data_IF_320051056955
#
_entry.id   IF_320051056955
#
_cell.length_a   1.000
_cell.length_b   1.000
_cell.length_c   1.000
_cell.angle_alpha   90.00
_cell.angle_beta   90.00
_cell.angle_gamma   90.00
#
_symmetry.space_group_name_H-M   'P 1'
#
loop_
_entity.id
_entity.type
_entity.pdbx_description
1 polymer ?
#
# COMPACT_ATOMS: atom_id res chain seq x y z
N UNK A 1 -26.88 41.96 -91.02
CA UNK A 1 -27.19 43.16 -90.07
C UNK A 1 -27.11 43.26 -88.91
N UNK A 2 -26.03 43.84 -88.65
CA UNK A 2 -25.85 45.44 -87.60
C UNK A 2 -27.56 45.84 -86.73
N UNK A 3 -27.40 45.52 -85.71
CA UNK A 3 -26.65 46.34 -84.94
C UNK A 3 -26.94 46.09 -83.59
N UNK A 4 -25.88 46.76 -82.21
CA UNK A 4 -25.83 47.52 -81.02
C UNK A 4 -26.21 46.46 -79.73
N UNK A 5 -26.01 46.90 -78.45
CA UNK A 5 -24.49 46.59 -77.99
C UNK A 5 -24.99 45.84 -76.24
N UNK A 6 -23.90 45.61 -76.15
CA UNK A 6 -23.33 45.02 -74.22
C UNK A 6 -23.46 45.70 -73.49
N UNK A 7 -24.10 45.88 -72.48
CA UNK A 7 -24.52 46.70 -71.46
C UNK A 7 -23.42 45.87 -70.52
N UNK A 8 -22.22 46.54 -69.97
CA UNK A 8 -22.08 45.96 -68.95
C UNK A 8 -21.74 46.81 -67.24
N UNK A 9 -23.10 45.76 -66.30
CA UNK A 9 -23.33 46.95 -65.25
C UNK A 9 -22.30 46.22 -64.39
N UNK A 10 -21.57 47.16 -64.09
CA UNK A 10 -20.31 46.61 -62.74
C UNK A 10 -20.94 46.77 -61.35
N UNK A 11 -21.06 45.35 -60.90
CA UNK A 11 -21.49 44.72 -59.07
C UNK A 11 -20.29 45.03 -58.49
N UNK A 12 -19.99 45.83 -57.84
CA UNK A 12 -19.16 46.28 -57.06
C UNK A 12 -19.79 45.38 -55.74
N UNK A 13 -18.83 43.85 -55.35
CA UNK A 13 -19.39 43.32 -53.97
C UNK A 13 -18.48 43.41 -53.02
N UNK A 14 -19.47 44.56 -52.21
CA UNK A 14 -18.73 44.96 -50.52
C UNK A 14 -18.48 43.31 -50.25
N UNK A 15 -17.22 43.04 -49.71
CA UNK A 15 -16.76 42.26 -49.06
C UNK A 15 -16.66 42.78 -47.32
N UNK A 16 -18.05 42.32 -46.36
CA UNK A 16 -17.66 42.95 -44.62
C UNK A 16 -16.95 41.82 -44.47
N UNK A 17 -15.65 42.14 -43.78
CA UNK A 17 -14.71 41.58 -42.93
C UNK A 17 -15.63 41.75 -42.06
N UNK A 18 -15.91 40.54 -40.95
CA UNK A 18 -16.50 40.32 -39.34
C UNK A 18 -14.98 40.70 -38.92
N UNK A 19 -14.41 41.71 -38.19
CA UNK A 19 -13.31 41.47 -37.10
C UNK A 19 -14.06 40.94 -35.69
N UNK A 20 -13.75 39.22 -35.68
CA UNK A 20 -13.84 38.98 -34.17
C UNK A 20 -12.93 39.66 -33.67
N UNK A 21 -13.20 40.13 -32.32
CA UNK A 21 -12.41 41.18 -31.22
C UNK A 21 -11.89 39.94 -30.58
N UNK A 22 -11.09 39.06 -30.46
CA UNK A 22 -10.59 37.93 -29.41
C UNK A 22 -9.91 38.95 -28.43
N UNK A 23 -10.97 38.71 -27.19
CA UNK A 23 -10.26 39.42 -25.88
C UNK A 23 -9.46 38.05 -25.05
N UNK A 24 -8.46 38.15 -24.45
CA UNK A 24 -8.08 36.97 -23.86
C UNK A 24 -8.85 36.81 -22.72
N UNK A 25 -9.62 35.32 -22.99
CA UNK A 25 -10.06 35.27 -21.47
C UNK A 25 -9.12 34.59 -20.15
N UNK A 26 -9.01 35.28 -19.27
CA UNK A 26 -8.58 34.68 -17.79
C UNK A 26 -8.90 33.67 -17.72
N UNK A 27 -7.77 32.81 -17.08
CA UNK A 27 -7.95 31.59 -16.74
C UNK A 27 -9.12 31.11 -15.87
N UNK A 28 -10.16 30.86 -15.99
CA UNK A 28 -11.32 30.26 -14.70
C UNK A 28 -10.35 29.77 -13.94
N UNK A 29 -10.37 30.19 -12.95
CA UNK A 29 -10.24 29.33 -11.77
C UNK A 29 -11.44 28.39 -11.45
N UNK A 30 -11.16 26.91 -11.20
CA UNK A 30 -11.93 25.93 -11.02
C UNK A 30 -13.01 26.17 -10.05
N UNK A 31 -14.57 26.07 -10.40
CA UNK A 31 -15.01 26.40 -9.12
C UNK A 31 -14.94 24.98 -7.94
N UNK A 32 -14.10 25.24 -7.20
CA UNK A 32 -14.57 24.39 -5.67
C UNK A 32 -16.20 24.40 -5.31
N UNK A 33 -16.50 23.27 -5.52
CA UNK A 33 -18.04 23.07 -5.03
C UNK A 33 -17.90 23.43 -3.72
N UNK A 34 -18.98 24.12 -3.12
CA UNK A 34 -18.78 24.77 -1.31
C UNK A 34 -18.65 23.23 -0.43
N UNK A 35 -17.32 23.07 0.03
CA UNK A 35 -16.98 21.90 1.20
C UNK A 35 -17.91 22.12 2.38
N UNK A 36 -18.60 20.55 2.57
CA UNK A 36 -18.83 20.30 3.65
C UNK A 36 -17.90 20.82 5.10
N UNK A 37 -18.35 20.73 5.76
CA UNK A 37 -17.41 21.12 7.30
C UNK A 37 -16.84 19.93 7.36
N UNK A 38 -15.39 19.94 7.99
CA UNK A 38 -14.19 19.34 8.33
C UNK A 38 -14.15 19.31 9.79
N UNK A 39 -14.59 17.57 10.46
CA UNK A 39 -13.76 17.73 11.79
C UNK A 39 -12.31 18.37 12.39
N UNK A 40 -12.37 18.67 13.21
CA UNK A 40 -10.80 19.16 13.63
C UNK A 40 -9.99 17.64 12.79
N UNK A 41 -8.57 18.13 12.57
CA UNK A 41 -7.83 17.23 11.80
C UNK A 41 -6.36 18.04 11.01
N UNK A 42 -6.02 17.48 9.95
CA UNK A 42 -5.14 17.81 9.03
C UNK A 42 -5.04 17.02 7.76
N UNK A 43 -5.44 17.87 7.17
CA UNK A 43 -5.98 17.34 5.65
C UNK A 43 -5.25 17.49 4.47
N UNK A 44 -5.33 16.81 3.53
CA UNK A 44 -4.97 17.30 2.01
C UNK A 44 -5.86 17.45 1.09
N UNK A 45 -5.94 18.53 0.71
CA UNK A 45 -6.81 18.86 -0.70
C UNK A 45 -5.87 18.57 -2.01
N UNK A 46 -6.47 17.80 -3.09
CA UNK A 46 -6.04 17.19 -4.01
C UNK A 46 -6.76 18.13 -5.35
N UNK A 47 -6.05 19.04 -6.27
CA UNK A 47 -6.77 19.35 -7.12
C UNK A 47 -6.56 18.77 -8.28
N UNK A 48 -7.30 18.17 -9.09
CA UNK A 48 -6.97 17.52 -10.24
C UNK A 48 -7.92 17.90 -11.55
N UNK A 49 -7.88 17.37 -12.69
CA UNK A 49 -8.07 17.85 -14.16
C UNK A 49 -9.82 17.44 -13.72
N UNK A 50 -10.18 16.05 -12.87
CA UNK A 50 -11.03 15.97 -12.55
C UNK A 50 -12.43 16.10 -11.67
N UNK A 51 -11.62 16.87 -11.11
CA UNK A 51 -12.30 18.11 -9.69
C UNK A 51 -11.16 17.99 -8.76
N UNK A 52 -11.85 17.86 -7.40
CA UNK A 52 -11.21 18.26 -5.73
C UNK A 52 -12.03 16.37 -5.37
N UNK A 53 -10.65 16.12 -4.66
CA UNK A 53 -10.76 15.27 -3.07
C UNK A 53 -9.48 15.47 -2.24
N UNK A 54 -10.26 15.19 -1.00
CA UNK A 54 -9.74 15.77 0.40
C UNK A 54 -9.57 14.16 0.73
N UNK A 55 -7.85 14.02 1.24
CA UNK A 55 -7.70 12.96 2.09
C UNK A 55 -7.62 13.36 3.31
N UNK A 56 -7.98 12.87 4.34
CA UNK A 56 -7.23 12.74 6.11
C UNK A 56 -6.34 12.88 6.26
N UNK A 57 -4.91 13.16 6.87
CA UNK A 57 -3.67 12.97 7.46
C UNK A 57 -4.00 12.23 8.79
N UNK A 58 -3.57 11.06 8.81
CA UNK A 58 -3.44 10.76 10.30
C UNK A 58 -2.23 11.17 10.89
N UNK A 59 -2.06 12.72 11.16
CA UNK A 59 -0.84 13.50 12.02
C UNK A 59 -0.19 12.61 13.25
N UNK A 60 -1.35 12.11 13.85
CA UNK A 60 -0.90 11.40 15.39
C UNK A 60 -0.37 10.11 15.30
N UNK A 61 -0.95 9.61 14.33
CA UNK A 61 -0.33 7.83 14.50
C UNK A 61 0.73 7.78 13.28
N UNK A 62 1.02 8.37 12.01
CA UNK A 62 2.29 8.68 11.17
C UNK A 62 2.83 9.75 11.21
N UNK A 63 3.10 10.38 12.29
CA UNK A 63 3.59 12.01 12.38
C UNK A 63 4.58 12.30 11.03
N UNK A 64 6.22 11.13 10.83
CA UNK A 64 7.20 11.62 10.15
C UNK A 64 6.81 11.53 9.10
N UNK A 65 5.71 10.47 8.34
CA UNK A 65 5.27 10.52 7.06
C UNK A 65 4.55 11.86 6.77
N UNK A 66 3.50 12.46 7.73
CA UNK A 66 2.54 13.22 7.15
C UNK A 66 3.33 14.58 7.29
N UNK A 67 4.92 14.55 8.12
CA UNK A 67 5.69 16.13 8.44
C UNK A 67 6.06 15.92 6.78
N UNK A 68 6.75 14.76 6.04
CA UNK A 68 7.47 14.65 5.07
C UNK A 68 6.57 15.13 3.99
N UNK A 69 5.41 14.40 4.05
CA UNK A 69 3.75 15.12 2.94
C UNK A 69 3.79 16.27 3.51
N UNK A 70 3.29 16.38 4.04
CA UNK A 70 2.66 18.05 4.29
C UNK A 70 3.79 19.24 4.37
N UNK A 71 5.10 19.03 4.58
CA UNK A 71 6.26 20.05 4.10
C UNK A 71 6.34 19.85 2.72
N UNK A 72 6.23 19.27 2.03
CA UNK A 72 6.63 18.70 0.50
C UNK A 72 5.60 19.69 -0.20
N UNK A 73 4.32 19.37 0.16
CA UNK A 73 3.05 19.87 -0.24
C UNK A 73 3.43 21.42 0.16
N UNK A 74 3.68 22.12 1.28
CA UNK A 74 3.57 23.69 1.51
C UNK A 74 4.96 24.00 0.90
N UNK A 75 6.01 23.57 0.70
CA UNK A 75 7.01 23.48 0.29
C UNK A 75 7.90 24.14 1.17
N UNK A 76 8.06 24.06 2.51
CA UNK A 76 8.64 24.00 3.69
C UNK A 76 9.74 22.83 3.35
N UNK A 77 9.23 21.68 2.77
CA UNK A 77 10.33 20.65 2.51
C UNK A 77 10.57 21.02 0.82
N UNK A 78 11.36 19.83 1.01
CA UNK A 78 12.29 19.60 -0.76
C UNK A 78 12.96 20.11 -1.31
N UNK A 79 13.84 19.94 -2.31
CA UNK A 79 14.76 20.46 -2.83
C UNK A 79 14.81 22.27 -3.80
N UNK A 80 13.44 22.70 -3.56
CA UNK A 80 13.09 24.04 -3.87
C UNK A 80 12.52 24.84 -2.86
N UNK A 81 12.78 25.32 -1.41
CA UNK A 81 12.08 25.73 -0.42
C UNK A 81 11.33 27.00 -1.01
N UNK A 82 10.13 27.45 -0.73
CA UNK A 82 9.15 28.27 -0.41
C UNK A 82 8.14 27.57 -2.09
N UNK A 83 8.57 26.40 -2.78
CA UNK A 83 7.67 26.07 -3.81
C UNK A 83 7.03 24.59 -3.44
N UNK A 84 5.39 24.64 -3.76
CA UNK A 84 4.84 23.18 -3.45
C UNK A 84 5.00 22.27 -4.25
N UNK A 85 5.66 21.25 -3.85
CA UNK A 85 6.86 20.23 -4.17
C UNK A 85 5.26 19.50 -5.49
N UNK A 86 4.18 19.10 -4.99
CA UNK A 86 3.58 18.52 -5.83
C UNK A 86 2.93 18.74 -7.35
N UNK A 87 2.94 20.16 -7.34
CA UNK A 87 1.92 21.47 -7.89
C UNK A 87 2.64 20.82 -9.52
N UNK A 88 1.83 20.37 -10.66
CA UNK A 88 2.46 20.04 -11.45
C UNK A 88 3.01 18.57 -11.87
N UNK A 89 3.07 17.81 -10.66
CA UNK A 89 3.63 16.98 -10.87
C UNK A 89 2.17 15.90 -11.54
N UNK A 90 2.52 14.71 -12.19
CA UNK A 90 1.33 13.27 -12.48
C UNK A 90 1.35 12.51 -11.68
N UNK A 91 -0.11 11.64 -12.52
CA UNK A 91 -0.21 10.42 -11.94
C UNK A 91 0.79 9.42 -12.48
N UNK A 92 1.77 9.25 -12.36
CA UNK A 92 2.58 8.78 -13.68
C UNK A 92 2.16 6.73 -13.82
N UNK A 93 1.51 6.38 -13.11
CA UNK A 93 1.24 5.16 -12.85
C UNK A 93 -0.46 4.89 -12.22
N UNK A 94 -1.05 4.02 -13.36
CA UNK A 94 -2.27 3.91 -12.84
C UNK A 94 -2.83 2.46 -13.18
N UNK A 95 -3.08 1.49 -12.33
CA UNK A 95 -3.45 0.25 -12.66
C UNK A 95 -4.68 0.28 -11.92
N UNK A 96 -5.48 0.16 -13.06
CA UNK A 96 -7.27 -0.24 -12.86
C UNK A 96 -7.40 -1.47 -11.59
N UNK A 97 -8.62 -1.05 -10.62
CA UNK A 97 -8.69 -2.02 -9.52
C UNK A 97 -7.74 -2.58 -9.13
N UNK A 98 -6.78 -1.14 -8.83
CA UNK A 98 -5.52 -1.83 -7.71
C UNK A 98 -5.43 -0.22 -6.94
N UNK A 99 -4.31 0.54 -7.59
CA UNK A 99 -3.78 1.89 -7.37
C UNK A 99 -3.89 2.79 -7.67
N UNK A 100 -3.67 4.47 -8.24
CA UNK A 100 -3.31 5.54 -8.36
C UNK A 100 -2.46 5.97 -7.86
N UNK A 101 -0.39 6.24 -8.61
CA UNK A 101 0.44 6.76 -7.93
C UNK A 101 1.25 7.59 -8.34
N UNK A 102 1.31 8.94 -7.78
CA UNK A 102 1.69 9.73 -8.26
C UNK A 102 3.64 10.53 -7.38
N UNK A 103 3.33 11.69 -7.40
CA UNK A 103 4.40 12.39 -6.43
C UNK A 103 5.98 12.05 -6.78
N UNK A 104 5.79 11.94 -8.00
CA UNK A 104 7.59 11.83 -8.72
C UNK A 104 7.65 12.76 -9.56
N UNK A 105 9.11 13.24 -9.25
CA UNK A 105 9.13 14.72 -10.11
C UNK A 105 9.64 14.37 -11.65
N UNK A 106 9.84 13.20 -11.60
CA UNK A 106 10.66 12.81 -13.23
C UNK A 106 9.36 12.34 -13.96
N UNK A 107 8.13 11.55 -13.39
CA UNK A 107 7.28 10.95 -13.54
C UNK A 107 7.39 9.91 -14.25
N UNK A 108 8.98 8.68 -14.01
CA UNK A 108 8.99 7.34 -14.62
C UNK A 108 8.65 6.22 -13.53
N UNK A 109 8.47 6.94 -12.49
CA UNK A 109 8.29 5.88 -11.49
C UNK A 109 10.06 5.84 -10.39
N UNK A 110 11.13 7.03 -10.41
CA UNK A 110 12.06 6.41 -9.86
C UNK A 110 12.76 7.92 -8.99
N UNK A 111 11.73 9.13 -9.63
CA UNK A 111 12.34 10.66 -8.48
C UNK A 111 11.87 10.04 -7.37
N UNK A 112 12.55 11.62 -6.88
CA UNK A 112 11.80 11.63 -5.17
C UNK A 112 12.54 12.89 -4.99
N UNK A 113 11.98 12.99 -3.47
CA UNK A 113 12.41 14.58 -2.96
C UNK A 113 13.77 14.87 -2.63
N UNK A 114 14.93 14.15 -2.88
CA UNK A 114 16.38 14.34 -2.68
C UNK A 114 16.52 13.53 -1.11
N UNK A 115 15.56 12.94 -0.52
CA UNK A 115 16.17 12.29 0.54
C UNK A 115 15.15 11.00 0.85
N UNK A 116 15.21 9.82 1.95
CA UNK A 116 14.32 8.88 2.29
C UNK A 116 14.48 8.81 3.58
N UNK A 117 13.05 8.11 4.24
CA UNK A 117 13.06 8.27 5.43
C UNK A 117 12.34 6.81 5.69
N UNK A 118 12.09 6.52 7.14
CA UNK A 118 11.60 5.26 7.19
C UNK A 118 10.06 4.95 7.77
N UNK A 119 9.57 3.32 7.56
CA UNK A 119 8.49 3.27 7.65
C UNK A 119 7.45 3.91 8.87
N UNK A 120 6.63 4.23 8.99
CA UNK A 120 5.99 3.77 9.79
C UNK A 120 4.27 3.06 9.94
N UNK A 121 4.09 1.71 10.61
CA UNK A 121 3.42 0.93 10.63
C UNK A 121 2.48 0.75 11.76
N UNK A 122 1.21 1.20 11.86
CA UNK A 122 0.32 0.94 13.06
C UNK A 122 -0.83 -0.30 12.91
N UNK A 123 -0.93 -0.47 14.11
CA UNK A 123 -1.76 -1.41 13.91
C UNK A 123 -3.81 -1.36 13.88
N UNK A 124 -4.55 -2.04 12.63
CA UNK A 124 -5.41 -0.92 12.53
C UNK A 124 -5.26 0.47 10.93
N UNK A 125 -4.54 0.00 10.71
CA UNK A 125 -4.38 1.16 9.69
C UNK A 125 -3.55 -0.06 8.13
N UNK A 126 -5.03 -0.02 7.10
CA UNK A 126 -4.35 -0.89 6.65
C UNK A 126 -5.10 -0.37 5.10
N UNK A 127 -5.00 -1.58 4.13
CA UNK A 127 -5.40 -1.46 2.73
C UNK A 127 -6.54 -1.61 2.57
N UNK A 128 -7.38 -1.94 3.50
CA UNK A 128 -8.63 -2.71 3.48
C UNK A 128 -9.82 -1.87 2.40
N UNK A 129 -9.95 -0.62 2.45
CA UNK A 129 -10.81 0.27 1.41
C UNK A 129 -10.31 0.81 0.06
N UNK A 130 -10.95 1.38 -0.68
CA UNK A 130 -10.85 2.49 -1.52
C UNK A 130 -10.54 3.70 -1.25
N UNK A 131 -9.48 4.21 -1.30
CA UNK A 131 -9.05 5.86 -1.45
C UNK A 131 -7.90 5.68 0.24
N UNK A 132 -7.39 4.74 0.51
CA UNK A 132 -5.99 4.55 1.24
C UNK A 132 -4.55 5.13 0.75
N UNK A 133 -4.51 6.15 1.48
CA UNK A 133 -3.54 6.98 0.85
C UNK A 133 -2.23 6.42 1.83
N UNK A 134 -1.26 6.25 0.85
CA UNK A 134 -0.12 5.46 0.93
C UNK A 134 0.81 5.65 1.19
N UNK A 135 2.48 5.52 1.30
CA UNK A 135 3.71 5.59 0.50
C UNK A 135 4.04 4.72 -0.06
N UNK A 136 4.24 4.97 -1.68
CA UNK A 136 5.04 4.03 -2.39
C UNK A 136 7.00 4.09 -2.15
N UNK A 137 7.44 3.12 -1.88
CA UNK A 137 8.58 2.58 -1.83
C UNK A 137 9.14 1.39 -2.36
N UNK A 138 10.68 1.55 -2.57
CA UNK A 138 11.61 0.45 -3.16
C UNK A 138 11.65 -0.44 -1.82
N UNK A 139 11.57 -0.99 -0.98
CA UNK A 139 11.35 -1.20 0.02
C UNK A 139 11.47 -0.75 1.78
N UNK A 140 11.94 -1.67 2.49
CA UNK A 140 11.77 -0.92 4.25
C UNK A 140 12.36 0.03 4.37
N UNK A 141 12.12 1.01 4.78
CA UNK A 141 12.47 2.53 5.59
C UNK A 141 13.33 3.34 4.16
N UNK A 142 12.51 3.17 2.73
CA UNK A 142 12.95 4.03 1.53
C UNK A 142 11.78 5.10 0.77
N UNK A 143 11.06 5.30 1.94
CA UNK A 143 9.82 6.36 1.72
C UNK A 143 10.11 7.74 1.36
N UNK A 144 9.93 8.25 0.18
CA UNK A 144 10.57 9.58 -0.47
C UNK A 144 9.42 10.33 -0.45
N UNK A 145 8.94 10.96 -1.82
CA UNK A 145 7.64 11.61 -1.96
C UNK A 145 6.74 11.12 -2.85
N UNK A 146 6.99 9.74 -3.27
CA UNK A 146 5.86 9.11 -4.14
C UNK A 146 5.09 8.27 -3.20
N UNK A 147 3.55 8.72 -3.78
CA UNK A 147 2.75 8.16 -2.58
C UNK A 147 1.33 7.71 -3.87
N UNK A 148 0.72 6.68 -3.03
CA UNK A 148 -0.71 6.30 -3.91
C UNK A 148 -1.79 6.30 -3.41
N UNK A 149 -3.45 6.26 -4.32
CA UNK A 149 -4.64 5.83 -3.22
C UNK A 149 -5.04 4.26 -3.94
N UNK A 150 -5.90 3.65 -2.82
CA UNK A 150 -5.97 2.33 -3.15
C UNK A 150 -7.23 2.79 -4.42
N UNK A 151 -7.33 2.06 -5.17
CA UNK A 151 -9.17 1.95 -5.79
C UNK A 151 -9.95 1.05 -5.55
N UNK A 152 -9.47 -0.15 -4.47
CA UNK A 152 -10.40 -1.48 -4.05
C UNK A 152 -9.64 -1.72 -2.49
N UNK A 153 -9.57 -2.66 -2.02
CA UNK A 153 -9.18 -3.55 -1.12
C UNK A 153 -7.80 -3.99 -1.77
N UNK A 154 -6.81 -3.82 -0.91
CA UNK A 154 -5.53 -4.44 -1.01
C UNK A 154 -4.69 -4.90 -0.46
N UNK A 155 -5.12 -5.67 0.80
CA UNK A 155 -4.59 -5.77 2.01
C UNK A 155 -3.14 -6.70 2.25
N UNK A 156 -2.53 -7.24 0.93
CA UNK A 156 -1.33 -7.75 0.57
C UNK A 156 -0.22 -6.76 0.69
N UNK A 157 -0.53 -5.15 0.67
CA UNK A 157 0.69 -4.20 1.03
C UNK A 157 0.87 -3.70 2.22
N UNK A 158 -0.18 -4.04 2.93
CA UNK A 158 0.00 -4.05 4.54
C UNK A 158 1.37 -4.59 5.10
N UNK A 159 1.85 -3.39 5.96
CA UNK A 159 3.05 -3.90 6.45
C UNK A 159 4.58 -3.87 5.59
N UNK A 160 4.37 -3.36 4.06
CA UNK A 160 4.96 -3.09 3.36
C UNK A 160 4.77 -1.39 2.86
N UNK A 161 3.54 -1.17 2.91
CA UNK A 161 3.78 0.52 2.56
C UNK A 161 3.07 1.22 3.97
N UNK A 162 3.50 2.59 4.26
CA UNK A 162 2.78 3.31 5.08
C UNK A 162 1.84 4.21 4.87
N UNK A 163 0.25 3.72 5.61
CA UNK A 163 -0.34 4.17 5.61
C UNK A 163 -1.03 5.17 6.20
N UNK A 164 -0.67 6.68 5.81
CA UNK A 164 -0.55 8.06 6.02
C UNK A 164 -1.74 9.08 6.21
N UNK A 165 -3.53 8.47 5.44
CA UNK A 165 -4.38 9.21 5.36
C UNK A 165 -5.21 8.55 4.71
N UNK A 166 -6.61 8.66 4.10
CA UNK A 166 -7.80 8.33 3.82
C UNK A 166 -8.38 9.52 3.10
N UNK A 167 -8.97 9.02 1.55
CA UNK A 167 -9.58 10.12 1.21
C UNK A 167 -11.15 10.05 1.77
N UNK A 168 -11.78 10.86 2.06
CA UNK A 168 -13.09 11.57 3.08
C UNK A 168 -13.79 12.46 1.80
N UNK A 169 -13.76 13.07 0.78
CA UNK A 169 -14.61 13.01 -0.03
C UNK A 169 -13.82 13.42 -1.62
N UNK A 170 -15.00 13.35 -2.53
CA UNK A 170 -14.48 12.61 -3.66
C UNK A 170 -14.28 11.18 -3.86
N UNK A 171 -14.32 10.96 -3.19
CA UNK A 171 -13.63 9.22 -3.50
C UNK A 171 -14.05 8.83 -4.92
N UNK A 172 -15.33 8.94 -5.07
CA UNK A 172 -15.93 8.77 -6.51
C UNK A 172 -14.91 9.08 -8.39
N UNK A 173 -14.15 10.26 -7.74
CA UNK A 173 -13.46 11.21 -8.49
C UNK A 173 -12.28 9.96 -8.74
N UNK A 174 -11.47 9.17 -7.82
CA UNK A 174 -10.38 8.71 -7.73
C UNK A 174 -10.64 7.73 -8.96
N UNK A 175 -11.24 6.60 -9.55
CA UNK A 175 -10.96 5.82 -11.12
C UNK A 175 -11.17 6.48 -11.94
N UNK A 176 -11.55 8.02 -12.02
CA UNK A 176 -11.87 8.93 -13.08
C UNK A 176 -10.07 9.58 -13.54
N UNK A 177 -9.37 9.08 -12.41
CA UNK A 177 -7.75 9.39 -12.70
C UNK A 177 -7.14 8.52 -13.67
N UNK A 178 -6.48 8.90 -14.57
CA UNK A 178 -5.91 8.51 -16.01
C UNK A 178 -4.38 8.55 -15.63
N UNK A 179 -3.58 7.89 -16.04
CA UNK A 179 -2.11 8.04 -16.48
C UNK A 179 -1.97 9.71 -17.01
N UNK A 180 -0.62 9.99 -16.52
CA UNK A 180 -0.13 11.32 -16.75
C UNK A 180 -1.30 12.56 -16.13
N UNK A 181 -2.73 12.17 -15.83
CA UNK A 181 -3.35 13.04 -15.20
C UNK A 181 -2.67 14.06 -14.20
N UNK A 182 -2.44 15.52 -14.42
CA UNK A 182 -1.55 16.40 -13.75
C UNK A 182 -2.14 16.95 -12.12
N UNK A 183 -1.74 16.54 -10.79
CA UNK A 183 -2.28 17.49 -9.78
C UNK A 183 -2.07 19.00 -9.71
N UNK A 184 -2.91 19.46 -10.50
CA UNK A 184 -2.56 21.19 -10.11
C UNK A 184 -2.28 21.81 -8.90
N UNK A 185 -2.66 20.95 -7.91
CA UNK A 185 -2.45 21.60 -6.59
C UNK A 185 -2.49 20.43 -5.29
N UNK A 186 -1.41 20.62 -4.40
CA UNK A 186 -1.87 19.98 -3.32
C UNK A 186 -2.12 20.54 -1.63
N UNK A 187 -3.19 21.39 -1.44
CA UNK A 187 -3.34 22.29 -0.31
C UNK A 187 -4.07 21.62 1.07
N UNK A 188 -2.67 21.93 1.73
CA UNK A 188 -3.05 21.57 3.38
C UNK A 188 -3.82 22.42 3.95
N UNK A 189 -4.76 21.60 5.23
CA UNK A 189 -5.77 22.19 5.82
C UNK A 189 -5.57 21.59 6.86
N UNK A 190 -5.40 22.80 7.96
CA UNK A 190 -5.49 22.48 9.05
C UNK A 190 -6.95 23.18 10.05
N UNK A 191 -7.48 22.25 10.94
CA UNK A 191 -8.75 22.46 11.47
C UNK A 191 -8.50 21.92 13.02
N UNK A 192 -8.58 22.88 14.08
CA UNK A 192 -8.84 22.76 15.12
C UNK A 192 -7.01 22.82 15.78
N UNK A 193 -6.91 22.75 17.22
CA UNK A 193 -5.89 23.47 18.07
C UNK A 193 -4.79 22.59 17.59
N UNK A 194 -4.84 21.51 17.40
CA UNK A 194 -3.96 20.10 17.13
C UNK A 194 -3.12 20.51 16.13
N UNK A 195 -3.79 20.35 14.98
CA UNK A 195 -3.38 20.19 13.25
C UNK A 195 -2.81 21.93 13.36
N UNK A 196 -3.10 22.63 14.06
CA UNK A 196 -2.62 24.21 13.77
C UNK A 196 -1.56 23.97 14.43
N UNK A 197 -1.23 23.54 15.77
CA UNK A 197 0.20 22.95 16.26
C UNK A 197 1.16 21.78 15.53
N UNK A 198 0.74 21.42 14.53
CA UNK A 198 1.41 20.28 13.75
C UNK A 198 2.96 21.25 13.14
N UNK A 199 3.45 21.31 12.92
CA UNK A 199 4.87 21.49 12.18
C UNK A 199 5.30 20.66 11.08
N UNK A 200 5.32 21.03 9.82
CA UNK A 200 5.88 20.39 8.85
C UNK A 200 6.88 21.05 7.99
N UNK A 201 7.68 21.21 8.73
CA UNK A 201 9.42 21.89 8.40
C UNK A 201 10.56 21.09 8.83
N UNK A 202 11.56 21.23 8.46
CA UNK A 202 13.24 20.46 8.23
C UNK A 202 13.54 20.17 10.41
N UNK A 203 13.23 21.29 10.67
CA UNK A 203 13.80 20.46 12.21
C UNK A 203 12.51 19.31 12.57
N UNK A 204 11.09 19.52 12.85
CA UNK A 204 10.06 18.72 13.04
C UNK A 204 10.35 17.22 11.98
N UNK A 205 11.06 17.37 10.90
CA UNK A 205 11.29 15.92 10.32
C UNK A 205 12.50 15.34 10.74
N UNK A 206 13.30 16.16 11.30
CA UNK A 206 15.12 15.61 11.60
C UNK A 206 14.62 15.27 13.02
N UNK A 207 13.84 16.06 13.36
CA UNK A 207 13.74 15.59 15.09
C UNK A 207 13.16 13.80 15.56
N UNK A 208 11.94 13.98 14.64
CA UNK A 208 11.07 12.68 14.06
C UNK A 208 12.07 11.61 13.94
N UNK A 209 12.71 12.16 12.47
CA UNK A 209 13.47 10.74 12.27
C UNK A 209 15.18 9.82 13.07
N UNK A 210 14.96 10.85 13.40
CA UNK A 210 16.29 10.39 14.52
C UNK A 210 15.76 9.77 15.57
N UNK A 211 13.92 9.46 15.41
CA UNK A 211 13.60 8.78 16.60
C UNK A 211 13.45 7.43 15.87
N UNK A 212 13.57 7.05 14.89
CA UNK A 212 13.04 6.16 13.92
C UNK A 212 13.75 4.55 14.51
N UNK A 213 12.55 3.67 14.47
CA UNK A 213 12.85 2.22 14.44
C UNK A 213 13.82 1.90 13.70
N UNK A 214 15.19 1.53 14.29
CA UNK A 214 15.87 0.62 13.41
C UNK A 214 14.93 -0.86 12.65
N UNK A 215 14.99 -1.14 10.60
CA UNK A 215 15.03 -2.64 10.51
C UNK A 215 15.37 -3.47 11.02
N UNK A 216 14.63 -4.33 11.66
CA UNK A 216 15.21 -5.82 12.38
C UNK A 216 15.93 -6.84 11.73
N UNK A 217 16.30 -7.62 11.95
CA UNK A 217 16.76 -9.32 10.90
C UNK A 217 15.21 -9.56 10.37
N UNK A 218 15.64 -10.80 9.13
CA UNK A 218 14.60 -11.46 8.66
C UNK A 218 14.06 -12.42 8.96
N UNK A 219 12.90 -13.06 8.70
CA UNK A 219 12.41 -14.18 9.28
C UNK A 219 11.85 -15.09 8.79
N UNK A 220 11.66 -14.72 6.92
CA UNK A 220 11.61 -15.73 6.14
C UNK A 220 12.88 -16.56 5.39
N UNK A 221 12.42 -17.92 5.25
CA UNK A 221 13.58 -18.62 4.79
C UNK A 221 13.19 -19.57 3.28
N UNK A 222 13.94 -19.34 2.14
CA UNK A 222 13.34 -19.98 1.23
C UNK A 222 14.92 -20.91 0.27
N UNK A 223 15.21 -21.40 1.38
CA UNK A 223 16.81 -22.07 1.25
C UNK A 223 16.99 -22.72 -0.46
N UNK A 224 16.14 -23.35 -1.33
CA UNK A 224 16.04 -24.00 -2.60
C UNK A 224 14.95 -22.85 -3.63
N UNK A 225 14.74 -21.85 -2.89
CA UNK A 225 14.82 -21.06 -3.96
C UNK A 225 13.04 -21.63 -4.85
N UNK A 226 12.01 -21.91 -4.09
CA UNK A 226 10.95 -22.29 -4.81
C UNK A 226 10.33 -21.14 -5.33
N UNK A 227 10.07 -19.71 -4.56
CA UNK A 227 9.55 -18.90 -4.99
C UNK A 227 9.95 -18.02 -6.41
N UNK A 228 9.54 -17.52 -6.98
CA UNK A 228 9.73 -16.53 -7.68
C UNK A 228 10.76 -15.55 -7.68
N UNK A 229 12.04 -15.75 -8.12
CA UNK A 229 13.05 -15.38 -8.55
C UNK A 229 12.78 -13.16 -9.18
N UNK A 230 12.22 -12.79 -9.87
CA UNK A 230 12.00 -11.76 -10.21
C UNK A 230 10.44 -11.15 -10.28
N UNK A 231 9.67 -10.54 -9.56
CA UNK A 231 10.53 -9.69 -8.32
C UNK A 231 10.54 -10.77 -7.35
N UNK A 232 11.99 -10.39 -6.45
CA UNK A 232 12.29 -11.74 -5.32
C UNK A 232 11.34 -11.76 -4.22
N UNK A 233 10.12 -12.53 -4.27
CA UNK A 233 9.36 -12.83 -3.56
C UNK A 233 9.80 -13.14 -1.56
N UNK A 234 10.78 -14.05 -1.76
CA UNK A 234 11.28 -14.27 -0.41
C UNK A 234 11.65 -13.24 0.37
N UNK A 235 12.23 -12.07 -0.72
CA UNK A 235 12.88 -10.74 0.17
C UNK A 235 11.37 -10.09 0.19
N UNK A 236 10.31 -10.25 -0.33
CA UNK A 236 9.24 -9.35 0.11
C UNK A 236 8.32 -9.57 1.54
N UNK A 237 8.16 -11.21 1.55
CA UNK A 237 7.67 -11.80 2.80
C UNK A 237 9.07 -11.27 3.91
N UNK A 238 9.80 -11.42 3.53
CA UNK A 238 10.85 -11.05 4.81
C UNK A 238 10.52 -9.59 5.39
N UNK A 239 10.36 -8.48 4.04
CA UNK A 239 9.81 -7.09 4.43
C UNK A 239 8.62 -7.13 5.52
N UNK A 240 7.36 -7.61 4.82
CA UNK A 240 6.26 -8.01 5.41
C UNK A 240 6.64 -8.37 6.88
N UNK A 241 7.12 -9.57 7.10
CA UNK A 241 7.62 -9.80 8.40
C UNK A 241 8.05 -9.25 9.50
N UNK A 242 9.29 -8.58 9.12
CA UNK A 242 10.18 -7.76 9.70
C UNK A 242 9.48 -6.38 10.33
N UNK A 243 8.40 -5.58 9.39
CA UNK A 243 7.85 -4.57 9.53
C UNK A 243 6.62 -4.95 10.58
N UNK A 244 6.02 -6.24 10.22
CA UNK A 244 4.89 -6.67 11.45
C UNK A 244 5.25 -6.63 12.85
N UNK A 245 6.42 -7.40 12.63
CA UNK A 245 7.16 -7.66 13.96
C UNK A 245 7.95 -5.78 14.96
N UNK A 246 7.90 -5.08 13.63
CA UNK A 246 8.90 -3.57 14.45
C UNK A 246 7.23 -2.66 14.98
N UNK A 247 6.46 -3.53 14.29
CA UNK A 247 5.20 -2.65 14.69
C UNK A 247 4.52 -3.06 15.82
N UNK A 248 4.51 -4.44 15.84
CA UNK A 248 3.30 -5.06 17.37
C UNK A 248 4.41 -5.53 18.29
N UNK A 249 5.51 -5.85 17.80
CA UNK A 249 6.18 -6.99 18.65
C UNK A 249 5.99 -7.90 18.72
N UNK A 250 5.14 -9.02 17.56
CA UNK A 250 4.83 -10.39 17.27
C UNK A 250 5.49 -10.65 16.25
N UNK A 251 6.72 -11.81 16.75
CA UNK A 251 7.56 -12.22 15.68
C UNK A 251 6.40 -13.46 15.28
N UNK A 252 6.38 -13.26 13.86
CA UNK A 252 6.18 -14.71 12.96
C UNK A 252 7.27 -14.75 11.81
N UNK A 253 8.01 -15.77 12.11
CA UNK A 253 8.62 -16.94 11.48
C UNK A 253 7.69 -18.08 10.09
N UNK A 254 8.39 -18.07 9.07
CA UNK A 254 7.89 -18.79 7.89
C UNK A 254 8.72 -19.33 7.22
N UNK A 255 8.72 -20.34 6.64
CA UNK A 255 9.85 -21.45 5.52
C UNK A 255 9.16 -22.23 4.97
N UNK A 256 9.80 -22.30 4.14
CA UNK A 256 9.37 -22.86 2.81
C UNK A 256 10.46 -24.32 2.11
N UNK A 257 10.29 -25.33 2.18
CA UNK A 257 10.90 -26.79 2.04
C UNK A 257 10.79 -27.84 0.50
N UNK A 258 11.23 -27.84 -0.03
CA UNK A 258 10.96 -28.48 -1.28
C UNK A 258 10.05 -30.07 -1.17
N UNK A 259 10.89 -30.45 0.21
CA UNK A 259 10.21 -31.74 0.24
C UNK A 259 10.40 -31.76 1.94
N UNK A 260 9.22 -32.64 2.69
CA UNK A 260 9.57 -32.88 4.14
C UNK A 260 10.88 -34.11 4.05
N UNK A 261 11.57 -33.56 5.10
CA UNK A 261 12.77 -34.66 5.48
C UNK A 261 12.73 -34.66 6.86
N UNK A 262 12.32 -36.34 7.22
CA UNK A 262 12.06 -36.74 8.61
C UNK A 262 13.85 -36.15 9.25
N UNK A 263 14.24 -35.69 10.78
CA UNK A 263 15.23 -36.05 11.40
C UNK A 263 15.34 -37.66 11.85
N UNK A 264 14.44 -37.95 12.05
CA UNK A 264 13.71 -39.22 13.11
C UNK A 264 13.05 -40.20 12.07
N UNK A 265 12.87 -41.44 12.30
CA UNK A 265 11.66 -42.38 11.86
C UNK A 265 10.74 -42.13 12.52
N UNK A 266 9.82 -41.77 11.36
CA UNK A 266 8.15 -41.70 11.84
C UNK A 266 7.70 -40.12 12.76
N UNK A 267 8.29 -39.23 12.59
CA UNK A 267 8.30 -37.61 12.74
C UNK A 267 7.80 -37.20 11.55
N UNK A 268 6.71 -36.63 12.07
CA UNK A 268 5.63 -35.74 10.82
C UNK A 268 5.96 -34.36 11.02
N UNK A 269 5.37 -33.36 10.07
CA UNK A 269 5.42 -31.87 9.66
C UNK A 269 4.84 -31.90 11.08
N UNK A 270 3.98 -32.00 11.72
CA UNK A 270 3.36 -30.74 12.93
C UNK A 270 4.83 -30.76 14.17
N UNK A 271 5.38 -32.51 14.04
CA UNK A 271 6.61 -32.69 15.55
C UNK A 271 7.55 -31.94 15.14
N UNK A 272 8.23 -31.60 13.83
CA UNK A 272 8.95 -31.03 13.09
C UNK A 272 9.18 -29.53 13.38
N UNK A 273 7.74 -29.33 13.08
CA UNK A 273 7.66 -27.75 12.96
C UNK A 273 7.76 -27.51 14.57
N UNK A 274 7.48 -28.02 15.64
CA UNK A 274 7.72 -27.69 16.63
C UNK A 274 9.23 -27.76 17.46
N UNK A 275 10.06 -28.76 16.83
CA UNK A 275 11.57 -29.12 17.00
C UNK A 275 12.38 -27.54 16.46
N UNK A 276 11.63 -27.27 15.31
CA UNK A 276 12.61 -26.05 14.36
C UNK A 276 12.27 -25.02 15.12
N UNK A 277 10.57 -24.73 15.65
CA UNK A 277 10.68 -23.74 16.76
C UNK A 277 11.39 -23.68 17.84
N UNK A 278 11.81 -24.50 18.32
CA UNK A 278 12.65 -24.90 19.66
C UNK A 278 14.35 -24.71 19.23
N UNK A 279 14.54 -24.86 17.67
CA UNK A 279 15.76 -24.46 17.47
C UNK A 279 15.86 -23.25 17.15
N UNK A 280 15.06 -22.45 16.50
CA UNK A 280 15.00 -21.14 16.36
C UNK A 280 14.87 -19.69 17.40
N UNK A 281 14.30 -20.55 18.53
CA UNK A 281 14.03 -19.96 19.83
C UNK A 281 13.13 -19.07 19.70
N UNK A 282 11.60 -20.06 18.94
CA UNK A 282 10.57 -19.08 18.75
C UNK A 282 9.52 -19.73 20.01
N UNK A 283 10.01 -20.61 20.06
CA UNK A 283 9.00 -22.01 20.60
C UNK A 283 7.92 -20.88 21.73
N UNK A 284 8.52 -20.28 22.58
CA UNK A 284 7.57 -19.81 23.62
C UNK A 284 6.94 -18.47 23.26
N UNK A 285 7.81 -17.58 22.48
CA UNK A 285 6.76 -16.20 22.12
C UNK A 285 6.79 -15.90 20.72
N UNK A 286 7.18 -16.70 19.75
CA UNK A 286 7.02 -16.85 18.37
C UNK A 286 5.77 -17.56 17.53
N UNK A 287 6.07 -17.24 16.30
CA UNK A 287 4.70 -17.94 15.54
C UNK A 287 6.09 -18.56 14.52
N UNK A 288 5.41 -19.81 13.99
CA UNK A 288 6.09 -20.37 12.85
C UNK A 288 5.39 -21.32 12.25
N UNK A 289 5.45 -20.91 10.82
CA UNK A 289 4.84 -21.39 9.83
C UNK A 289 5.59 -22.36 8.91
N UNK A 290 5.42 -23.47 8.76
CA UNK A 290 6.16 -24.17 7.69
C UNK A 290 5.77 -25.54 6.33
N UNK A 291 5.96 -24.89 5.13
CA UNK A 291 5.36 -24.89 4.23
C UNK A 291 6.58 -26.46 3.55
N UNK A 292 5.51 -27.51 2.87
CA UNK A 292 6.03 -28.73 2.44
C UNK A 292 5.84 -28.78 1.15
N UNK A 293 6.68 -28.89 0.26
CA UNK A 293 6.04 -28.70 -1.09
C UNK A 293 5.54 -29.46 -1.96
N UNK A 294 6.70 -30.89 -1.46
CA UNK A 294 6.10 -32.31 -2.14
C UNK A 294 4.65 -32.72 -1.91
N UNK A 295 4.09 -32.10 -0.36
CA UNK A 295 2.82 -33.50 0.08
C UNK A 295 2.15 -31.84 0.21
N UNK A 296 2.22 -30.42 0.03
CA UNK A 296 0.98 -29.60 0.11
C UNK A 296 0.66 -29.01 0.99
N UNK A 297 1.75 -29.51 1.97
CA UNK A 297 1.23 -29.63 3.89
C UNK A 297 1.77 -28.09 4.76
N UNK A 298 1.17 -27.64 5.46
CA UNK A 298 1.22 -26.72 6.15
C UNK A 298 1.71 -27.03 7.44
N UNK A 299 2.78 -27.01 8.07
CA UNK A 299 3.10 -27.28 9.95
C UNK A 299 3.27 -25.59 10.26
N UNK A 300 2.28 -25.53 11.63
CA UNK A 300 1.53 -24.43 12.55
C UNK A 300 2.16 -24.14 13.72
N UNK A 301 3.45 -23.93 14.15
CA UNK A 301 3.62 -23.88 15.19
C UNK A 301 3.31 -22.31 16.36
N UNK A 302 2.63 -21.76 17.26
CA UNK A 302 2.00 -20.71 18.02
C UNK A 302 2.79 -21.09 19.39
N UNK A 303 3.46 -20.30 19.39
CA UNK A 303 4.54 -20.41 21.06
C UNK A 303 3.13 -19.89 22.00
N UNK A 304 3.33 -20.38 23.32
CA UNK A 304 2.83 -20.45 24.35
C UNK A 304 2.21 -19.24 24.67
N UNK A 305 2.96 -17.82 24.59
CA UNK A 305 2.06 -16.89 25.18
C UNK A 305 0.90 -16.45 23.96
N UNK A 306 1.09 -17.06 22.62
CA UNK A 306 0.47 -16.28 21.32
C UNK A 306 -0.89 -17.64 21.39
N UNK A 307 -0.72 -18.52 22.20
CA UNK A 307 -2.23 -19.74 22.34
C UNK A 307 -3.43 -18.96 22.31
N UNK A 308 -3.74 -18.05 23.66
CA UNK A 308 -5.13 -17.58 24.12
C UNK A 308 -4.98 -16.70 23.25
N UNK A 309 -4.61 -15.69 22.78
CA UNK A 309 -5.09 -14.57 21.38
C UNK A 309 -5.99 -15.38 20.09
N UNK A 310 -5.18 -16.96 20.07
CA UNK A 310 -5.17 -17.64 18.93
C UNK A 310 -6.22 -18.25 18.45
N UNK A 311 -6.66 -18.64 20.37
CA UNK A 311 -7.73 -19.61 20.57
C UNK A 311 -9.12 -18.35 20.30
N UNK A 312 -8.89 -17.30 20.96
CA UNK A 312 -9.58 -16.64 20.91
C UNK A 312 -10.82 -16.48 22.70
N UNK A 313 -9.98 -16.97 23.29
CA UNK A 313 -10.51 -16.99 25.07
C UNK A 313 -9.03 -17.34 25.94
N UNK A 314 -8.67 -16.79 27.04
CA UNK A 314 -8.01 -17.17 27.76
C UNK A 314 -8.15 -18.74 28.27
N UNK A 315 -6.99 -19.19 28.80
CA UNK A 315 -6.72 -20.64 29.40
C UNK A 315 -5.48 -20.92 28.58
N UNK A 316 -4.62 -21.67 29.30
CA UNK A 316 -3.58 -22.75 28.90
C UNK A 316 -3.48 -23.58 28.23
N UNK A 317 -1.71 -23.37 27.65
CA UNK A 317 -1.75 -24.49 26.10
C UNK A 317 -2.33 -26.18 26.41
N UNK A 318 -1.86 -26.38 27.74
CA UNK A 318 -1.86 -27.89 28.19
C UNK A 318 -3.39 -28.09 28.49
N UNK A 319 -4.56 -27.36 28.59
CA UNK A 319 -5.75 -27.58 28.74
C UNK A 319 -6.74 -27.72 27.28
N UNK A 320 -5.72 -26.76 26.17
CA UNK A 320 -6.23 -26.53 25.24
C UNK A 320 -6.04 -27.89 24.06
N UNK A 321 -4.82 -28.19 24.58
CA UNK A 321 -4.24 -29.67 23.89
C UNK A 321 -5.17 -30.94 24.49
N UNK A 322 -5.36 -30.73 25.79
CA UNK A 322 -6.22 -31.95 26.48
C UNK A 322 -7.75 -31.83 25.94
N UNK A 323 -8.14 -30.67 25.14
CA UNK A 323 -9.30 -30.86 25.22
C UNK A 323 -9.74 -30.47 23.50
N UNK A 324 -8.44 -30.78 22.94
CA UNK A 324 -8.17 -30.66 21.37
C UNK A 324 -8.73 -29.69 21.00
N UNK A 325 -8.91 -28.79 21.75
CA UNK A 325 -9.47 -27.31 20.69
C UNK A 325 -7.96 -26.89 19.87
N UNK A 326 -7.00 -26.61 20.67
CA UNK A 326 -5.73 -26.36 19.75
C UNK A 326 -5.53 -27.07 18.79
N UNK A 327 -5.56 -28.16 18.76
CA UNK A 327 -5.20 -28.81 17.28
C UNK A 327 -6.22 -28.77 15.92
N UNK A 328 -7.71 -28.57 16.40
CA UNK A 328 -8.50 -28.28 15.70
C UNK A 328 -8.63 -26.63 15.52
N UNK A 329 -8.47 -25.68 16.26
CA UNK A 329 -8.08 -24.33 15.35
C UNK A 329 -6.85 -23.88 14.48
N UNK A 330 -6.09 -24.99 14.62
CA UNK A 330 -4.49 -24.55 13.45
C UNK A 330 -5.22 -25.22 12.76
N UNK A 331 -6.05 -26.66 12.41
CA UNK A 331 -6.41 -27.44 11.28
C UNK A 331 -7.32 -26.49 10.45
N UNK A 332 -8.31 -25.65 11.37
CA UNK A 332 -9.27 -24.55 10.83
C UNK A 332 -9.06 -23.45 10.08
N UNK A 333 -7.74 -23.03 10.91
CA UNK A 333 -7.10 -21.99 10.25
C UNK A 333 -6.11 -21.99 9.22
N UNK A 334 -5.62 -23.18 8.96
CA UNK A 334 -4.50 -23.67 7.56
C UNK A 334 -5.85 -23.84 6.33
N UNK A 335 -7.13 -24.13 6.86
CA UNK A 335 -7.67 -24.48 5.89
C UNK A 335 -7.76 -23.66 5.30
N UNK A 336 -8.61 -22.34 6.21
CA UNK A 336 -9.20 -21.41 5.66
C UNK A 336 -7.89 -20.51 4.78
N UNK A 337 -6.71 -20.92 5.41
CA UNK A 337 -6.09 -19.58 4.48
C UNK A 337 -5.74 -20.64 3.60
N UNK A 338 -5.76 -21.88 3.31
CA UNK A 338 -5.30 -22.58 2.03
C UNK A 338 -6.64 -22.08 0.92
N UNK A 339 -7.72 -22.34 1.36
CA UNK A 339 -9.06 -21.79 0.37
C UNK A 339 -8.72 -20.05 -0.20
N UNK A 340 -8.13 -19.41 0.64
CA UNK A 340 -7.65 -17.97 0.35
C UNK A 340 -6.56 -18.08 -0.71
N UNK A 341 -5.90 -19.01 -0.93
CA UNK A 341 -5.03 -18.94 -1.60
C UNK A 341 -5.34 -20.08 -3.01
N UNK A 342 -6.17 -21.12 -2.81
CA UNK A 342 -6.44 -21.52 -4.00
C UNK A 342 -7.44 -20.55 -4.63
N UNK A 343 -8.40 -19.22 -3.94
CA UNK A 343 -8.71 -18.34 -4.89
C UNK A 343 -8.01 -17.42 -5.51
N UNK A 344 -6.87 -17.11 -4.44
CA UNK A 344 -6.09 -15.91 -5.55
C UNK A 344 -5.21 -17.02 -6.62
N UNK A 345 -4.96 -18.26 -6.78
CA UNK A 345 -4.64 -18.79 -7.73
C UNK A 345 -5.70 -18.90 -8.93
N UNK A 346 -6.91 -19.24 -8.39
CA UNK A 346 -8.06 -19.43 -9.29
C UNK A 346 -8.26 -18.01 -10.26
N UNK A 347 -7.97 -17.11 -9.60
CA UNK A 347 -8.53 -15.48 -10.42
C UNK A 347 -6.79 -15.38 -11.24
N UNK A 348 -6.17 -15.42 -10.52
CA UNK A 348 -5.01 -14.79 -11.04
C UNK A 348 -4.36 -16.02 -12.39
N UNK A 349 -5.39 -17.28 -12.75
CA UNK A 349 -5.44 -17.96 -14.00
C UNK A 349 -6.36 -17.95 -14.72
N UNK A 350 -7.49 -17.08 -14.36
CA UNK A 350 -8.27 -16.51 -15.09
C UNK A 350 -7.78 -15.44 -15.77
N UNK A 351 -7.23 -14.23 -15.14
CA UNK A 351 -6.22 -13.43 -15.88
C UNK A 351 -4.91 -13.89 -16.54
N UNK A 352 -4.40 -14.96 -16.68
CA UNK A 352 -3.19 -15.31 -17.07
C UNK A 352 -3.65 -15.26 -18.78
N UNK A 353 -2.22 -14.99 -19.43
CA UNK A 353 -2.44 -15.33 -20.66
C UNK A 353 -2.92 -16.94 -21.57
N UNK A 354 -3.77 -17.61 -22.21
CA UNK A 354 -3.74 -18.83 -22.50
C UNK A 354 -2.40 -19.34 -22.58
N UNK A 355 -1.50 -19.40 -23.51
CA UNK A 355 -0.30 -19.19 -23.69
C UNK A 355 0.89 -19.02 -22.48
N UNK A 356 0.58 -18.47 -21.29
CA UNK A 356 1.73 -18.72 -20.34
C UNK A 356 0.37 -18.63 -18.87
N UNK A 357 0.22 -19.75 -18.53
CA UNK A 357 -0.66 -20.53 -17.29
C UNK A 357 0.79 -20.19 -16.44
N UNK A 358 -0.27 -19.98 -15.07
CA UNK A 358 0.66 -19.88 -13.74
C UNK A 358 1.62 -20.80 -13.15
N UNK A 359 2.68 -20.68 -13.12
CA UNK A 359 4.05 -21.39 -12.89
C UNK A 359 4.00 -21.88 -11.23
N UNK A 360 4.44 -23.02 -10.94
CA UNK A 360 4.22 -23.65 -9.53
C UNK A 360 4.82 -22.71 -8.49
N UNK A 361 5.64 -21.97 -8.96
CA UNK A 361 6.77 -21.42 -8.24
C UNK A 361 5.38 -19.86 -7.81
N UNK A 362 4.99 -19.74 -8.86
CA UNK A 362 3.83 -18.28 -8.63
C UNK A 362 1.98 -18.93 -7.82
N UNK A 363 2.17 -20.29 -8.05
CA UNK A 363 1.05 -20.69 -7.36
C UNK A 363 1.64 -21.15 -5.43
N UNK A 364 2.44 -21.63 -5.52
CA UNK A 364 3.29 -21.90 -4.36
C UNK A 364 3.44 -20.41 -3.27
N UNK A 365 3.86 -19.14 -4.06
CA UNK A 365 3.85 -18.05 -3.53
C UNK A 365 2.32 -17.34 -2.96
N UNK A 366 1.14 -17.60 -3.82
CA UNK A 366 -0.37 -17.37 -3.44
C UNK A 366 -0.58 -18.36 -2.50
N UNK A 367 0.20 -19.15 -1.71
CA UNK A 367 -0.16 -20.00 -0.86
C UNK A 367 0.34 -19.01 0.37
N UNK A 368 1.77 -19.08 0.17
CA UNK A 368 2.56 -18.27 1.52
C UNK A 368 1.87 -16.93 1.61
N UNK A 369 1.47 -16.05 0.47
CA UNK A 369 0.30 -14.94 0.59
C UNK A 369 -0.18 -14.95 2.36
N UNK A 370 -1.23 -16.26 1.39
CA UNK A 370 -2.45 -16.19 2.53
C UNK A 370 -2.33 -16.57 3.91
N UNK A 371 -1.36 -17.45 4.23
CA UNK A 371 -0.98 -18.39 5.19
C UNK A 371 -0.18 -16.59 6.00
N UNK A 372 0.93 -16.08 5.24
CA UNK A 372 1.13 -14.91 6.25
C UNK A 372 0.05 -13.84 6.13
N UNK A 373 -0.37 -13.68 5.30
CA UNK A 373 -1.10 -12.76 5.44
C UNK A 373 -2.82 -12.96 6.63
N UNK A 374 -3.21 -14.13 6.40
CA UNK A 374 -4.03 -14.78 7.68
C UNK A 374 -2.84 -14.39 9.19
N UNK A 375 -1.87 -14.99 9.32
CA UNK A 375 -1.19 -14.72 10.51
C UNK A 375 -0.98 -13.40 10.95
N UNK A 376 -0.05 -12.63 10.30
CA UNK A 376 -0.50 -11.33 10.75
C UNK A 376 -1.77 -10.33 10.64
N UNK A 377 -2.90 -11.14 10.29
CA UNK A 377 -4.47 -10.51 10.67
C UNK A 377 -4.60 -11.15 12.14
N UNK A 378 -4.13 -12.24 12.07
CA UNK A 378 -4.77 -12.94 13.35
C UNK A 378 -4.22 -12.67 14.79
N UNK A 379 -2.85 -11.98 14.37
CA UNK A 379 -2.00 -11.94 15.80
C UNK A 379 -2.00 -10.20 15.52
N UNK A 380 -2.41 -8.80 14.88
CA UNK A 380 -2.49 -8.00 15.07
C UNK A 380 -3.29 -7.73 16.08
N UNK A 381 -2.36 -6.48 16.84
CA UNK A 381 -2.60 -5.90 18.37
C UNK A 381 -4.14 -5.33 17.90
N UNK A 382 -5.49 -5.43 18.84
CA UNK A 382 -6.46 -4.58 18.72
C UNK A 382 -6.17 -2.95 18.75
N UNK A 383 -6.42 -2.06 17.77
CA UNK A 383 -6.38 -1.25 18.19
C UNK A 383 -6.38 0.21 19.28
N UNK A 384 -5.31 0.40 19.64
CA UNK A 384 -5.60 1.05 21.07
C UNK A 384 -6.23 2.72 20.85
#
# INVERSE_FOLDING_TARGET
MLKTPLQIALFLSLAVTLAATDTPTDPVAPVIAPRPPLADGLYAEFVTVHGTFTCELFFQKTPLTVTSFAGLAEGSLGPKPGTPYFNGLKFHRVVPDFVVQGGDPLGTGEGGPGYQFADEFVPGLRHDDTGILSMANAGPDTNGSQFFLTLKPVNRLNYLHSVFGRTIHGRELLPLIRQDDVITAVNILRVGAAAQAFRADQAAFDALAATARKYPHPHFDDPENLLPATPPRARYFNFKLTNFARATGVKIYARVFSKFEPETPGQRPGNYTGELARQLGVAGDGILAVYFADSAEWGLWIGDRHVPAFIGREGSVHEFTRDGSFHRAKQEFLAAAKTQGDRFTAEAAQAAPPDQPLTDAQKLKGQVDAVLDALLQKFEPAVR
#
